data_IF_932811706411
#
_entry.id   IF_932811706411
#
_cell.length_a   1.000
_cell.length_b   1.000
_cell.length_c   1.000
_cell.angle_alpha   90.00
_cell.angle_beta   90.00
_cell.angle_gamma   90.00
#
_symmetry.space_group_name_H-M   'P 1'
#
loop_
_entity.id
_entity.type
_entity.pdbx_description
1 polymer ?
#
# COMPACT_ATOMS: atom_id res chain seq x y z
N UNK A 1 -34.03 -29.80 -25.10
CA UNK A 1 -33.16 -28.84 -25.64
C UNK A 1 -33.53 -27.25 -24.74
N UNK A 2 -32.79 -26.57 -23.33
CA UNK A 2 -33.77 -26.05 -22.45
C UNK A 2 -33.07 -25.05 -22.74
N UNK A 3 -33.43 -24.04 -23.49
CA UNK A 3 -32.64 -22.69 -23.35
C UNK A 3 -32.74 -21.73 -22.11
N UNK A 4 -32.10 -20.87 -21.73
CA UNK A 4 -31.56 -20.66 -20.37
C UNK A 4 -32.50 -19.23 -20.53
N UNK A 5 -33.18 -18.91 -19.76
CA UNK A 5 -34.30 -17.78 -19.57
C UNK A 5 -33.35 -16.36 -19.51
N UNK A 6 -33.88 -15.56 -20.52
CA UNK A 6 -33.41 -14.14 -20.31
C UNK A 6 -32.92 -13.70 -19.15
N UNK A 7 -34.12 -13.42 -18.34
CA UNK A 7 -34.38 -13.53 -17.07
C UNK A 7 -33.10 -13.45 -15.89
N UNK A 8 -32.72 -14.39 -15.90
CA UNK A 8 -31.67 -15.49 -15.37
C UNK A 8 -30.06 -14.64 -15.92
N UNK A 9 -30.10 -14.24 -16.61
CA UNK A 9 -28.78 -13.66 -17.42
C UNK A 9 -28.69 -12.34 -16.95
N UNK A 10 -29.74 -11.62 -16.73
CA UNK A 10 -30.24 -10.05 -16.84
C UNK A 10 -29.62 -10.22 -15.07
N UNK A 11 -30.16 -10.65 -14.01
CA UNK A 11 -29.82 -10.77 -12.88
C UNK A 11 -28.45 -11.72 -12.84
N UNK A 12 -27.55 -12.07 -13.45
CA UNK A 12 -26.30 -12.81 -13.02
C UNK A 12 -25.71 -11.29 -13.07
N UNK A 13 -25.82 -10.70 -14.45
CA UNK A 13 -25.23 -9.50 -14.69
C UNK A 13 -25.04 -8.33 -13.79
N UNK A 14 -26.54 -8.22 -13.41
CA UNK A 14 -26.73 -6.96 -12.21
C UNK A 14 -25.79 -7.22 -10.99
N UNK A 15 -25.86 -8.23 -10.71
CA UNK A 15 -25.52 -9.35 -9.63
C UNK A 15 -23.62 -9.28 -9.53
N UNK A 16 -23.16 -9.18 -10.36
CA UNK A 16 -21.65 -9.32 -11.02
C UNK A 16 -21.13 -7.50 -10.90
N UNK A 17 -22.03 -6.43 -11.69
CA UNK A 17 -21.76 -5.40 -11.68
C UNK A 17 -22.02 -4.42 -10.23
N UNK A 18 -22.77 -5.02 -9.17
CA UNK A 18 -23.10 -4.60 -7.80
C UNK A 18 -22.08 -4.94 -7.09
N UNK A 19 -21.29 -6.13 -7.51
CA UNK A 19 -20.19 -7.18 -6.60
C UNK A 19 -19.16 -6.10 -7.33
N UNK A 20 -18.79 -5.52 -8.28
CA UNK A 20 -17.42 -5.13 -9.03
C UNK A 20 -17.56 -3.69 -8.13
N UNK A 21 -18.83 -2.97 -8.36
CA UNK A 21 -18.68 -1.67 -7.63
C UNK A 21 -18.39 -1.65 -6.25
N UNK A 22 -19.06 -2.46 -5.29
CA UNK A 22 -18.52 -2.67 -4.03
C UNK A 22 -17.08 -2.77 -3.64
N UNK A 23 -16.84 -3.56 -4.76
CA UNK A 23 -14.92 -4.17 -4.86
C UNK A 23 -14.22 -2.75 -4.93
N UNK A 24 -14.59 -1.79 -6.00
CA UNK A 24 -13.82 -0.82 -5.91
C UNK A 24 -14.22 0.47 -5.37
N UNK A 25 -15.69 0.62 -4.77
CA UNK A 25 -15.64 1.64 -3.76
C UNK A 25 -14.88 1.23 -2.57
N UNK A 26 -14.80 -0.27 -1.96
CA UNK A 26 -14.31 -0.36 -1.12
C UNK A 26 -12.75 -0.23 -1.21
N UNK A 27 -12.23 -0.54 -1.97
CA UNK A 27 -10.48 0.12 -2.42
C UNK A 27 -10.10 1.68 -2.87
N UNK A 28 -11.63 2.43 -3.06
CA UNK A 28 -11.63 3.91 -2.84
C UNK A 28 -10.90 4.35 -1.39
N UNK A 29 -11.85 3.70 -0.76
CA UNK A 29 -12.40 4.30 0.60
C UNK A 29 -10.75 4.09 1.42
N UNK A 30 -10.44 2.74 1.53
CA UNK A 30 -9.28 2.36 2.30
C UNK A 30 -7.70 3.01 2.38
N UNK A 31 -7.74 3.58 1.46
CA UNK A 31 -6.21 4.29 1.23
C UNK A 31 -6.62 5.97 2.18
N UNK A 32 -7.66 6.52 2.51
CA UNK A 32 -7.96 7.67 3.05
C UNK A 32 -8.41 7.23 4.66
N UNK A 33 -8.62 5.81 4.66
CA UNK A 33 -9.37 5.77 6.13
C UNK A 33 -7.60 4.69 6.51
N UNK A 34 -6.90 4.22 5.76
CA UNK A 34 -5.57 3.90 6.56
C UNK A 34 -4.78 5.07 6.76
N UNK A 35 -5.11 6.34 6.05
CA UNK A 35 -3.78 7.24 6.56
C UNK A 35 -4.59 7.95 7.53
N UNK A 36 -5.75 7.98 7.98
CA UNK A 36 -6.57 8.74 9.11
C UNK A 36 -6.30 7.78 10.52
N UNK A 37 -6.53 6.51 10.44
CA UNK A 37 -6.17 5.63 11.94
C UNK A 37 -4.61 6.20 11.84
N UNK A 38 -4.12 5.77 10.81
CA UNK A 38 -2.00 5.73 11.05
C UNK A 38 -1.87 6.80 11.99
N UNK A 39 -2.32 8.22 10.81
CA UNK A 39 -1.86 9.39 11.84
C UNK A 39 -2.59 9.98 12.88
N UNK A 40 -3.39 9.52 13.42
CA UNK A 40 -4.46 9.55 14.50
C UNK A 40 -3.52 9.05 15.67
N UNK A 41 -3.32 7.60 15.42
CA UNK A 41 -2.21 6.58 16.22
C UNK A 41 -0.53 7.45 16.38
N UNK A 42 -0.21 8.05 15.19
CA UNK A 42 0.77 8.64 15.28
C UNK A 42 0.66 10.20 16.31
N UNK A 43 0.28 11.03 16.43
CA UNK A 43 -0.16 11.62 17.35
C UNK A 43 -0.84 10.89 18.64
N UNK A 44 -1.57 10.12 18.63
CA UNK A 44 -1.89 9.60 20.34
C UNK A 44 -0.12 8.91 20.86
N UNK A 45 0.74 8.61 20.64
CA UNK A 45 1.94 7.82 20.61
C UNK A 45 3.26 8.65 21.05
N UNK A 46 3.09 10.03 20.36
CA UNK A 46 3.91 11.07 20.57
C UNK A 46 3.03 12.80 21.12
N UNK A 47 2.27 12.73 21.81
CA UNK A 47 1.85 13.81 22.27
C UNK A 47 2.77 14.96 22.95
N UNK A 48 3.10 15.96 21.87
CA UNK A 48 3.90 17.31 22.26
C UNK A 48 5.19 16.93 20.94
N UNK A 49 4.97 16.39 19.93
CA UNK A 49 6.18 16.43 19.11
C UNK A 49 5.78 17.51 18.30
N UNK A 50 6.94 18.05 17.42
CA UNK A 50 6.78 19.09 16.42
C UNK A 50 6.42 18.75 14.99
N UNK A 51 5.88 17.73 14.85
CA UNK A 51 5.21 17.05 13.47
C UNK A 51 3.40 16.65 13.58
N UNK A 52 3.40 17.07 14.82
CA UNK A 52 1.79 16.94 15.46
C UNK A 52 0.82 17.45 14.60
N UNK A 53 0.96 18.94 14.40
CA UNK A 53 0.35 19.56 13.44
C UNK A 53 0.05 19.23 11.77
N UNK A 54 1.64 18.57 11.22
CA UNK A 54 1.62 18.01 10.08
C UNK A 54 0.62 16.23 10.09
N UNK A 55 0.60 15.67 10.74
CA UNK A 55 0.08 14.54 11.22
C UNK A 55 -1.49 15.05 11.15
N UNK A 56 -1.91 16.03 11.72
CA UNK A 56 -3.36 16.33 11.75
C UNK A 56 -3.68 16.82 10.30
N UNK A 57 -2.61 17.64 9.92
CA UNK A 57 -2.84 17.93 8.46
C UNK A 57 -3.52 17.11 7.55
N UNK A 58 -2.61 15.85 7.72
CA UNK A 58 -2.55 14.39 7.25
C UNK A 58 -4.19 13.65 7.04
N UNK A 59 -4.38 14.05 8.85
CA UNK A 59 -6.24 13.26 8.82
C UNK A 59 -6.94 13.98 8.46
N UNK A 60 -6.93 15.75 8.37
CA UNK A 60 -7.64 16.60 7.91
C UNK A 60 -7.99 16.44 6.48
N UNK A 61 -6.89 15.82 5.51
CA UNK A 61 -6.70 15.96 4.18
C UNK A 61 -7.41 14.76 3.61
N UNK A 62 -7.10 13.73 3.97
CA UNK A 62 -7.69 12.61 4.32
C UNK A 62 -9.27 12.04 4.59
N UNK A 63 -9.54 12.81 5.57
CA UNK A 63 -11.15 12.11 5.72
C UNK A 63 -11.96 13.49 4.48
N UNK A 64 -11.39 14.53 4.44
CA UNK A 64 -12.25 15.26 3.03
C UNK A 64 -11.70 14.68 1.82
N UNK A 65 -10.72 13.57 1.25
CA UNK A 65 -10.53 13.00 0.25
C UNK A 65 -11.45 11.58 0.09
N UNK A 66 -11.99 11.33 1.44
CA UNK A 66 -12.81 10.66 1.87
C UNK A 66 -14.32 10.96 1.69
N UNK A 67 -14.74 11.87 2.35
CA UNK A 67 -15.68 13.10 1.72
C UNK A 67 -16.23 12.69 0.42
N UNK A 68 -15.08 13.14 -0.18
CA UNK A 68 -14.99 13.62 -1.51
C UNK A 68 -15.80 12.26 -2.20
N UNK A 69 -14.75 11.28 -1.96
CA UNK A 69 -15.06 9.55 -2.63
C UNK A 69 -17.07 9.10 -2.43
N UNK A 70 -17.07 9.78 -1.31
CA UNK A 70 -18.63 9.23 -0.55
C UNK A 70 -19.22 10.30 -1.62
N UNK A 71 -19.32 11.66 -1.87
CA UNK A 71 -20.25 12.38 -2.56
C UNK A 71 -20.05 11.92 -3.85
N UNK A 72 -19.18 11.61 -4.72
CA UNK A 72 -18.74 11.17 -6.06
C UNK A 72 -19.46 10.17 -6.00
N UNK A 73 -19.54 9.09 -5.26
CA UNK A 73 -20.32 7.57 -5.64
C UNK A 73 -21.76 8.01 -5.67
N UNK A 74 -22.33 8.67 -4.03
CA UNK A 74 -23.67 8.73 -4.09
C UNK A 74 -24.25 10.32 -4.36
N UNK A 75 -23.46 11.31 -4.93
CA UNK A 75 -23.97 12.33 -5.68
C UNK A 75 -23.44 12.27 -6.99
N UNK A 76 -24.65 12.89 -7.78
CA UNK A 76 -23.98 13.25 -9.52
C UNK A 76 -23.07 13.94 -9.57
N UNK A 77 -22.14 13.54 -9.98
CA UNK A 77 -20.45 13.67 -10.01
C UNK A 77 -20.10 15.34 -10.32
N UNK A 78 -18.84 15.10 -10.28
CA UNK A 78 -18.25 16.24 -10.94
C UNK A 78 -16.59 15.64 -10.26
N UNK A 79 -15.37 15.09 -11.18
CA UNK A 79 -14.34 14.73 -10.89
C UNK A 79 -13.60 15.84 -10.62
N UNK A 80 -12.45 16.19 -9.90
CA UNK A 80 -11.50 16.91 -9.72
C UNK A 80 -9.89 15.58 -9.83
N UNK A 81 -9.65 15.60 -10.97
CA UNK A 81 -7.82 14.51 -11.18
C UNK A 81 -7.11 15.94 -10.35
N UNK A 82 -6.06 15.81 -9.86
CA UNK A 82 -5.22 16.72 -9.44
C UNK A 82 -3.81 15.90 -10.43
N UNK A 83 -3.15 16.90 -10.55
CA UNK A 83 -1.57 16.44 -11.53
C UNK A 83 -0.44 15.92 -10.51
N UNK A 84 -0.16 14.83 -10.76
CA UNK A 84 1.16 14.34 -10.03
C UNK A 84 2.16 15.62 -10.68
N UNK A 85 2.83 15.92 -9.75
CA UNK A 85 4.61 16.66 -10.59
C UNK A 85 5.46 15.71 -9.95
N UNK A 86 6.06 15.26 -10.60
CA UNK A 86 7.42 14.05 -10.68
C UNK A 86 8.95 15.13 -10.58
N UNK A 87 9.80 15.05 -9.86
CA UNK A 87 11.51 15.01 -10.15
C UNK A 87 12.19 13.83 -9.60
N UNK A 88 12.79 13.52 -10.73
CA UNK A 88 13.97 12.46 -10.70
C UNK A 88 15.24 12.92 -9.67
N UNK A 89 15.51 12.34 -8.62
CA UNK A 89 17.37 12.60 -7.72
C UNK A 89 17.56 11.75 -8.31
N UNK A 90 18.90 12.47 -8.56
CA UNK A 90 20.09 11.61 -8.71
C UNK A 90 20.38 10.45 -7.54
N UNK A 91 20.93 9.24 -8.12
CA UNK A 91 21.43 8.13 -7.70
C UNK A 91 22.75 8.30 -7.23
N UNK A 92 22.52 8.91 -5.76
CA UNK A 92 24.23 8.44 -5.00
C UNK A 92 23.89 6.92 -4.08
N UNK A 93 25.29 6.58 -3.79
CA UNK A 93 24.80 5.39 -3.17
C UNK A 93 25.03 5.90 -2.36
N UNK A 94 23.12 5.61 -1.80
CA UNK A 94 22.66 6.12 -0.05
C UNK A 94 22.35 4.50 0.21
N UNK A 95 22.67 3.63 1.50
CA UNK A 95 23.03 2.83 2.44
C UNK A 95 21.38 2.76 2.22
N UNK A 96 20.67 1.49 1.80
CA UNK A 96 18.85 1.64 1.96
C UNK A 96 18.67 0.18 2.70
N UNK A 97 18.18 0.08 4.15
CA UNK A 97 17.67 -0.57 4.99
C UNK A 97 16.33 -1.24 3.97
N UNK A 98 15.71 -0.33 4.39
CA UNK A 98 14.35 -1.03 3.55
C UNK A 98 13.81 -0.36 2.67
N UNK A 99 13.21 -0.93 1.44
CA UNK A 99 12.73 -0.38 0.44
C UNK A 99 11.01 -0.48 0.35
N UNK A 100 10.61 0.66 0.18
CA UNK A 100 8.68 0.70 0.11
C UNK A 100 8.44 0.97 -1.37
N UNK A 101 7.68 -0.27 -1.93
CA UNK A 101 7.80 0.06 -3.30
C UNK A 101 5.78 0.34 -3.10
N UNK A 102 5.72 1.48 -3.58
CA UNK A 102 3.93 2.43 -2.84
C UNK A 102 3.52 3.74 -3.77
N UNK A 103 2.54 3.70 -4.79
CA UNK A 103 2.52 4.33 -5.52
C UNK A 103 2.15 6.09 -4.67
N UNK A 104 1.16 5.55 -3.88
CA UNK A 104 0.59 6.56 -2.60
C UNK A 104 1.33 7.49 -1.89
N UNK A 105 1.36 8.48 -1.77
CA UNK A 105 2.68 9.69 -1.06
C UNK A 105 2.34 9.90 0.38
N UNK A 106 0.51 9.45 -0.05
CA UNK A 106 -0.20 9.70 1.63
C UNK A 106 0.48 7.90 2.36
N UNK A 107 0.28 6.97 1.95
CA UNK A 107 0.62 5.84 2.94
C UNK A 107 2.47 5.89 2.90
N UNK A 108 3.04 6.02 1.50
CA UNK A 108 4.51 6.56 1.60
C UNK A 108 4.59 7.45 3.14
N UNK A 109 4.18 8.66 3.02
CA UNK A 109 4.56 9.52 4.16
C UNK A 109 4.22 8.58 5.99
N UNK A 110 3.14 7.99 5.60
CA UNK A 110 2.52 7.34 6.84
C UNK A 110 3.89 6.46 7.41
N UNK A 111 4.08 5.41 6.51
CA UNK A 111 5.42 4.70 6.98
C UNK A 111 6.70 5.27 7.06
N UNK A 112 7.05 6.11 6.25
CA UNK A 112 8.21 7.20 6.74
C UNK A 112 8.04 7.61 8.27
N UNK A 113 6.89 8.34 8.66
CA UNK A 113 6.45 8.76 9.88
C UNK A 113 6.73 7.56 10.71
N UNK A 114 6.22 6.33 10.91
CA UNK A 114 6.01 5.27 11.78
C UNK A 114 7.94 4.70 11.97
N UNK A 115 8.48 4.93 10.81
CA UNK A 115 9.87 4.56 10.80
C UNK A 115 10.98 5.71 11.73
N UNK A 116 10.16 6.27 11.67
CA UNK A 116 11.01 7.67 12.97
C UNK A 116 11.04 7.06 14.26
N UNK A 117 10.54 6.29 14.35
CA UNK A 117 10.54 5.14 16.00
C UNK A 117 12.11 4.55 15.44
N UNK A 118 12.33 4.15 14.32
CA UNK A 118 13.48 3.11 13.99
C UNK A 118 14.31 4.23 13.49
N UNK A 119 15.35 5.06 13.66
CA UNK A 119 16.08 6.28 13.27
C UNK A 119 17.41 5.87 12.72
N UNK A 120 17.73 4.29 12.84
CA UNK A 120 18.60 3.82 12.27
C UNK A 120 18.32 3.00 11.27
N UNK A 121 17.08 2.79 10.55
CA UNK A 121 16.89 2.47 9.42
C UNK A 121 16.96 3.54 8.26
N UNK A 122 16.97 3.39 7.38
CA UNK A 122 16.83 4.50 5.67
C UNK A 122 16.36 3.83 5.35
N UNK A 123 14.91 4.68 5.12
CA UNK A 123 13.77 4.05 4.21
C UNK A 123 14.18 4.53 2.73
N UNK A 124 13.49 4.31 1.59
CA UNK A 124 13.42 4.13 -0.11
C UNK A 124 12.17 4.16 -0.24
N UNK A 125 11.88 4.69 -1.50
CA UNK A 125 10.96 5.06 -1.84
C UNK A 125 10.48 4.58 -3.19
N UNK A 126 9.82 3.40 -3.80
CA UNK A 126 9.61 3.35 -5.28
C UNK A 126 8.25 3.25 -5.63
N UNK A 127 8.06 4.32 -6.53
CA UNK A 127 6.54 4.58 -6.81
C UNK A 127 5.41 3.96 -7.55
N UNK A 128 6.56 2.38 -8.36
CA UNK A 128 6.07 2.17 -9.44
C UNK A 128 6.68 0.92 -9.11
N UNK A 129 6.22 -0.56 -9.70
CA UNK A 129 7.06 -2.11 -9.44
C UNK A 129 8.16 -2.00 -10.01
N UNK A 130 7.91 -1.45 -11.32
CA UNK A 130 9.72 -1.65 -12.12
C UNK A 130 10.53 -1.00 -11.44
N UNK A 131 10.01 0.20 -11.30
CA UNK A 131 11.43 1.20 -10.35
C UNK A 131 11.74 0.35 -8.93
N UNK A 132 10.74 -0.31 -7.86
CA UNK A 132 10.88 -0.88 -7.32
C UNK A 132 12.00 -2.61 -6.95
N UNK A 133 11.86 -2.97 -8.24
CA UNK A 133 12.63 -4.71 -8.90
C UNK A 133 14.16 -3.87 -9.30
N UNK A 134 13.93 -2.22 -9.65
CA UNK A 134 15.48 -1.98 -10.16
C UNK A 134 16.39 -1.57 -8.83
N UNK A 135 15.45 -0.91 -7.97
CA UNK A 135 16.42 -0.19 -6.70
C UNK A 135 16.58 -1.42 -5.41
N UNK A 136 15.62 -2.47 -5.66
CA UNK A 136 16.03 -3.85 -4.91
C UNK A 136 17.12 -4.44 -5.57
N UNK A 137 17.28 -4.53 -7.12
CA UNK A 137 18.64 -5.10 -7.30
C UNK A 137 19.86 -4.02 -7.09
N UNK A 138 19.92 -2.54 -7.20
CA UNK A 138 21.08 -2.06 -6.99
C UNK A 138 21.19 -1.89 -5.76
N UNK A 139 20.33 -1.76 -4.53
CA UNK A 139 20.89 -1.52 -3.21
C UNK A 139 20.97 -2.11 -2.11
N UNK A 140 20.14 -3.74 -2.73
CA UNK A 140 19.90 -4.78 -2.08
C UNK A 140 19.53 -4.61 -0.67
N UNK A 141 18.39 -3.99 0.04
CA UNK A 141 17.49 -3.47 1.19
C UNK A 141 17.68 -5.06 1.71
N UNK A 142 17.22 -4.83 3.90
CA UNK A 142 17.17 -5.56 4.46
C UNK A 142 15.65 -5.82 4.69
N UNK A 143 14.96 -5.59 4.36
CA UNK A 143 13.78 -5.81 3.92
C UNK A 143 12.81 -4.86 2.77
N UNK A 144 12.06 -5.26 1.81
CA UNK A 144 10.68 -4.96 1.04
C UNK A 144 9.99 -4.96 1.76
N UNK A 145 9.30 -3.50 1.78
CA UNK A 145 7.63 -3.65 2.03
C UNK A 145 6.95 -2.62 0.57
N UNK A 146 5.76 -3.85 0.03
CA UNK A 146 5.48 -3.68 -0.89
C UNK A 146 3.77 -4.05 -1.30
N UNK A 147 3.32 -3.10 -1.48
CA UNK A 147 1.94 -2.58 -2.11
C UNK A 147 1.28 -3.45 -3.40
N UNK A 148 0.61 -4.35 -3.62
CA UNK A 148 -0.45 -5.15 -4.32
C UNK A 148 -0.61 -4.08 -5.42
N UNK A 149 -1.29 -3.14 -5.14
CA UNK A 149 -2.02 -2.44 -6.14
C UNK A 149 -0.85 -1.04 -6.84
N UNK A 150 0.01 -1.25 -7.39
CA UNK A 150 0.73 -0.44 -8.26
C UNK A 150 0.33 -0.26 -9.62
N UNK A 151 0.66 1.15 -10.39
CA UNK A 151 0.23 1.96 -11.36
C UNK A 151 0.70 1.17 -12.63
N UNK A 152 1.49 0.37 -12.34
CA UNK A 152 2.65 -0.05 -14.00
C UNK A 152 2.28 -1.89 -13.67
N UNK A 153 2.96 -2.41 -12.80
CA UNK A 153 2.72 -3.68 -12.74
C UNK A 153 1.97 -4.78 -11.11
N UNK A 154 1.62 -5.78 -11.23
CA UNK A 154 0.39 -5.79 -10.22
C UNK A 154 1.23 -6.37 -8.92
N UNK A 155 1.58 -6.19 -7.82
CA UNK A 155 2.78 -6.31 -6.58
C UNK A 155 2.98 -7.92 -6.64
N UNK A 156 1.87 -8.71 -6.82
CA UNK A 156 2.45 -10.21 -7.31
C UNK A 156 3.76 -10.48 -8.15
N UNK A 157 3.35 -9.90 -9.68
CA UNK A 157 4.53 -9.78 -10.03
C UNK A 157 5.83 -9.32 -10.38
N UNK A 158 5.95 -8.32 -9.35
CA UNK A 158 7.51 -7.60 -8.34
C UNK A 158 7.38 -8.72 -7.54
N UNK A 159 6.33 -9.35 -6.67
CA UNK A 159 7.20 -10.27 -5.79
C UNK A 159 7.87 -11.52 -7.12
N UNK A 160 7.79 -12.12 -7.55
CA UNK A 160 7.80 -13.38 -8.40
C UNK A 160 9.37 -12.66 -9.05
N UNK A 161 9.65 -11.41 -9.93
CA UNK A 161 10.68 -11.02 -10.11
C UNK A 161 11.32 -10.95 -8.90
N UNK A 162 11.39 -10.71 -7.79
CA UNK A 162 12.00 -10.27 -6.86
C UNK A 162 12.90 -11.89 -6.43
N UNK A 163 11.85 -12.93 -6.09
CA UNK A 163 12.37 -14.41 -6.24
C UNK A 163 13.15 -14.99 -7.05
N UNK A 164 12.33 -14.76 -8.21
CA UNK A 164 13.64 -15.34 -9.57
C UNK A 164 14.58 -14.74 -10.05
N UNK A 165 15.54 -13.30 -9.24
CA UNK A 165 16.53 -12.58 -8.87
C UNK A 165 17.42 -13.09 -7.77
N UNK A 166 18.60 -13.54 -8.03
CA UNK A 166 19.59 -14.07 -7.13
C UNK A 166 19.80 -13.47 -5.71
N UNK A 167 19.85 -11.53 -6.70
CA UNK A 167 20.10 -10.56 -5.74
C UNK A 167 19.31 -10.47 -4.88
N UNK A 168 18.03 -10.54 -4.62
CA UNK A 168 16.98 -10.24 -4.42
C UNK A 168 16.66 -11.57 -3.83
N UNK A 169 16.45 -12.95 -4.19
CA UNK A 169 15.78 -13.82 -3.93
C UNK A 169 15.71 -13.97 -2.46
N UNK A 170 16.79 -13.46 -1.66
CA UNK A 170 16.82 -13.92 -0.02
C UNK A 170 16.41 -12.66 0.41
N UNK A 171 16.15 -11.18 0.25
CA UNK A 171 15.38 -10.54 0.66
C UNK A 171 14.30 -10.82 1.42
N UNK A 172 13.88 -10.82 2.46
CA UNK A 172 12.48 -10.66 2.90
C UNK A 172 11.39 -9.84 2.39
N UNK A 173 10.35 -9.85 1.62
CA UNK A 173 9.45 -9.45 1.31
C UNK A 173 7.92 -9.14 2.34
N UNK A 174 7.93 -8.04 2.56
CA UNK A 174 6.27 -7.71 3.02
C UNK A 174 5.31 -7.26 2.35
N UNK A 175 4.41 -8.01 2.61
CA UNK A 175 3.10 -7.17 1.51
C UNK A 175 2.33 -6.12 2.44
N UNK A 176 2.26 -5.51 1.75
CA UNK A 176 0.89 -4.14 2.55
C UNK A 176 0.01 -4.04 1.56
N UNK A 177 -1.29 -5.23 2.10
CA UNK A 177 -2.45 -4.60 1.28
C UNK A 177 -3.78 -4.25 1.83
N UNK A 178 -4.84 -3.46 1.18
CA UNK A 178 -6.03 -3.49 1.47
C UNK A 178 -6.96 -4.65 1.32
N UNK A 179 -6.91 -6.06 0.33
CA UNK A 179 -7.27 -6.77 0.52
C UNK A 179 -7.12 -8.09 0.77
N UNK A 180 -7.55 -8.79 2.41
CA UNK A 180 -7.12 -10.09 3.40
C UNK A 180 -7.44 -11.06 2.87
N UNK A 181 -8.23 -11.02 1.86
CA UNK A 181 -9.00 -12.99 1.54
C UNK A 181 -7.64 -13.81 2.11
N UNK A 182 -7.96 -14.86 2.50
CA UNK A 182 -7.12 -16.04 3.39
C UNK A 182 -6.61 -16.85 1.91
N UNK A 183 -7.15 -16.71 1.28
CA UNK A 183 -6.76 -17.51 -0.20
C UNK A 183 -5.65 -16.47 -0.80
N UNK A 184 -6.02 -15.41 -0.71
CA UNK A 184 -4.80 -14.32 -1.39
C UNK A 184 -3.51 -14.54 -0.33
N UNK A 185 -3.56 -14.21 0.61
CA UNK A 185 -2.36 -14.47 1.93
C UNK A 185 -2.10 -15.70 1.67
N UNK A 186 -2.64 -16.41 1.50
CA UNK A 186 -2.14 -17.69 1.56
C UNK A 186 -1.10 -17.84 -0.25
N UNK A 187 -1.73 -17.69 -0.85
CA UNK A 187 -1.07 -17.43 -2.68
C UNK A 187 0.20 -16.71 -2.37
N UNK A 188 0.51 -15.56 -1.81
CA UNK A 188 1.41 -15.08 -1.40
C UNK A 188 2.58 -15.16 -0.78
N UNK A 189 2.32 -15.86 0.37
CA UNK A 189 2.84 -16.65 1.13
C UNK A 189 3.56 -17.75 0.22
N UNK A 190 3.13 -18.73 0.08
CA UNK A 190 3.17 -19.75 -0.86
C UNK A 190 4.35 -19.12 -1.85
N UNK A 191 3.89 -17.62 -2.74
CA UNK A 191 4.87 -16.70 -3.95
C UNK A 191 6.47 -16.97 -3.28
N UNK A 192 6.40 -16.60 -1.79
CA UNK A 192 7.49 -16.13 -1.03
C UNK A 192 7.49 -14.94 -0.91
N UNK A 193 6.74 -14.29 -0.30
CA UNK A 193 6.23 -13.47 0.79
C UNK A 193 6.57 -13.89 2.04
N UNK A 194 6.90 -12.77 2.69
CA UNK A 194 7.62 -13.35 4.37
C UNK A 194 6.75 -13.21 5.24
N UNK A 195 5.81 -11.92 5.00
CA UNK A 195 5.08 -12.08 6.03
C UNK A 195 3.20 -10.93 5.13
N UNK A 196 2.58 -10.96 5.30
CA UNK A 196 1.44 -9.93 5.63
C UNK A 196 0.58 -9.05 6.02
N UNK A 197 0.86 -7.49 5.80
CA UNK A 197 -0.16 -6.97 6.79
C UNK A 197 -1.08 -6.06 5.77
N UNK A 198 -2.46 -6.50 6.73
CA UNK A 198 -3.55 -5.48 5.82
C UNK A 198 -3.80 -4.56 6.52
N UNK A 199 -3.89 -3.53 5.31
CA UNK A 199 -4.28 -2.26 5.65
C UNK A 199 -5.73 -1.85 6.35
N UNK A 200 -6.18 -0.87 7.06
CA UNK A 200 -4.68 -0.28 8.06
C UNK A 200 -4.29 -1.39 8.93
N UNK A 201 -3.16 -1.57 9.05
CA UNK A 201 -2.36 -1.79 9.92
C UNK A 201 -1.90 -0.94 11.30
N UNK A 202 -2.03 -1.31 12.62
CA UNK A 202 -1.99 -0.83 13.82
C UNK A 202 0.13 -0.97 13.79
N UNK A 203 0.14 0.34 14.51
CA UNK A 203 1.85 1.44 14.46
C UNK A 203 2.51 -0.20 15.02
N UNK A 204 2.39 -0.54 16.10
CA UNK A 204 3.52 -1.61 17.27
C UNK A 204 3.32 -3.09 16.81
N UNK A 205 2.36 -3.63 16.07
CA UNK A 205 2.63 -4.59 15.50
C UNK A 205 3.53 -4.65 13.73
N UNK A 206 3.11 -3.41 13.47
CA UNK A 206 4.18 -2.99 12.29
C UNK A 206 5.65 -2.85 12.38
N UNK A 207 5.68 -2.23 13.69
CA UNK A 207 7.36 -2.42 13.55
C UNK A 207 8.10 -3.24 14.42
N UNK A 208 6.85 -4.46 15.44
CA UNK A 208 7.15 -5.72 15.00
C UNK A 208 7.74 -6.61 14.17
N UNK A 209 6.88 -6.60 13.04
CA UNK A 209 7.32 -7.04 12.01
C UNK A 209 8.62 -6.49 11.30
N UNK A 210 8.94 -5.14 11.05
CA UNK A 210 10.10 -4.32 10.26
C UNK A 210 11.16 -5.02 11.48
N UNK A 211 11.13 -5.11 12.71
CA UNK A 211 12.23 -5.48 13.49
C UNK A 211 12.20 -6.77 13.64
N UNK A 212 11.43 -7.77 13.24
CA UNK A 212 11.90 -8.65 12.76
C UNK A 212 12.44 -9.41 11.73
N UNK A 213 12.22 -8.96 10.26
CA UNK A 213 12.72 -8.86 9.17
C UNK A 213 13.91 -8.31 8.79
N UNK A 214 14.35 -6.72 9.35
CA UNK A 214 15.73 -6.17 9.62
C UNK A 214 16.90 -7.39 10.11
N UNK A 215 16.27 -7.65 11.09
CA UNK A 215 17.51 -8.54 11.74
C UNK A 215 17.95 -9.93 11.78
N UNK A 216 16.65 -10.33 10.41
CA UNK A 216 17.21 -11.90 10.39
C UNK A 216 18.00 -11.60 9.01
#
# INVERSE_FOLDING_TARGET
>A
MNEPSPVADASETLAASERAFRAELNQKLRAPLNAIIGFAELVAMRPGTANKDADVQHIVKAARDLLGIINDELGDGAAAAQPAETQPSALSAISCDVLYIEDDLVNFTLVERILEFRPALKLMHARCGEMGVELAQAHRPKLILLDLNLPDIHGSEVLRRLQDEPTTAKVPVVVLSADATPSQIERLLTAGARNYLTKPFDIDPFLAVVDEMVAA
#
